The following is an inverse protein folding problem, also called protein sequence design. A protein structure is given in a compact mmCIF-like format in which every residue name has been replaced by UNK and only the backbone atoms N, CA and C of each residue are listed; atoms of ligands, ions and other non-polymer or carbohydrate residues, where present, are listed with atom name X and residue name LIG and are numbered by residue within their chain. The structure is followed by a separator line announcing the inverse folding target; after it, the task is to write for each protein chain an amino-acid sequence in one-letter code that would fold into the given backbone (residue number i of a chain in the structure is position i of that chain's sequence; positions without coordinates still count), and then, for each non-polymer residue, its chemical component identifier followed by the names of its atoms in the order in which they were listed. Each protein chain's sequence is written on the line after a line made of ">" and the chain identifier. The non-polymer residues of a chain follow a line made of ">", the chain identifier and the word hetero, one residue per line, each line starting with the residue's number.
data_IF_902903991779
#
_entry.id   IF_902903991779
#
_cell.length_a   1.000
_cell.length_b   1.000
_cell.length_c   1.000
_cell.angle_alpha   90.00
_cell.angle_beta   90.00
_cell.angle_gamma   90.00
#
_symmetry.space_group_name_H-M   'P 1'
#
loop_
_entity.id
_entity.type
_entity.pdbx_description
1 polymer ?
#
# COMPACT_ATOMS: atom_id res chain seq x y z
N UNK A 1 -9.42 13.74 3.55
CA UNK A 1 -8.31 12.63 3.27
C UNK A 1 -9.22 11.12 3.80
N UNK A 2 -7.94 9.87 3.38
CA UNK A 2 -9.28 9.04 3.17
C UNK A 2 -9.90 8.40 4.33
N UNK A 3 -8.82 8.87 5.45
CA UNK A 3 -9.46 8.25 6.90
C UNK A 3 -10.71 9.01 7.15
N UNK A 4 -11.15 10.25 7.04
CA UNK A 4 -12.60 10.87 7.05
C UNK A 4 -13.66 10.52 5.86
N UNK A 5 -12.94 10.19 4.95
CA UNK A 5 -14.09 9.64 4.39
C UNK A 5 -14.19 8.09 4.26
N UNK A 6 -13.79 7.07 4.99
CA UNK A 6 -14.06 6.05 5.47
C UNK A 6 -14.27 6.05 6.53
N UNK A 7 -13.79 6.52 7.24
CA UNK A 7 -15.38 6.94 8.64
C UNK A 7 -16.84 7.49 8.23
N UNK A 8 -16.74 8.59 7.22
CA UNK A 8 -18.21 8.76 6.80
C UNK A 8 -18.68 7.51 5.94
N UNK A 9 -18.36 6.94 5.33
CA UNK A 9 -18.90 5.92 4.74
C UNK A 9 -19.41 4.75 5.34
N UNK A 10 -18.61 4.50 6.74
CA UNK A 10 -18.59 3.01 7.07
C UNK A 10 -18.78 3.10 8.59
N UNK A 11 -19.02 4.33 9.30
CA UNK A 11 -18.93 5.06 10.83
C UNK A 11 -18.34 4.18 11.49
N UNK A 12 -16.76 4.05 11.07
CA UNK A 12 -15.93 3.66 11.99
C UNK A 12 -14.76 4.19 11.74
N UNK A 13 -13.60 4.25 12.58
CA UNK A 13 -11.87 4.52 11.87
C UNK A 13 -11.47 3.55 10.89
N UNK A 14 -10.48 3.96 10.18
CA UNK A 14 -9.86 2.91 9.00
C UNK A 14 -9.12 1.82 9.97
N UNK A 15 -8.90 0.94 9.66
CA UNK A 15 -7.46 -0.11 10.09
C UNK A 15 -6.67 -0.15 9.00
N UNK A 16 -5.78 -0.96 9.17
CA UNK A 16 -4.73 -1.37 8.51
C UNK A 16 -5.07 -1.98 7.32
N UNK A 17 -6.30 -2.86 7.49
CA UNK A 17 -6.86 -3.71 6.50
C UNK A 17 -7.70 -2.84 5.49
N UNK A 18 -8.43 -1.85 5.58
CA UNK A 18 -9.13 -0.92 5.07
C UNK A 18 -7.84 -0.52 3.81
N UNK A 19 -7.01 0.71 4.98
CA UNK A 19 -5.71 0.85 3.82
C UNK A 19 -4.55 0.09 2.64
N UNK A 20 -4.97 -1.39 3.08
CA UNK A 20 -4.08 -2.00 2.42
C UNK A 20 -5.26 -2.79 1.42
N UNK A 21 -6.52 -2.50 1.02
CA UNK A 21 -7.54 -2.65 0.03
C UNK A 21 -7.86 -1.12 -0.60
N UNK A 22 -7.25 0.27 0.11
CA UNK A 22 -7.58 1.05 -0.55
C UNK A 22 -5.92 1.33 -1.69
N UNK A 23 -4.88 0.46 -1.00
CA UNK A 23 -3.34 0.84 -1.65
C UNK A 23 -3.87 -0.10 -2.61
N UNK A 24 -4.60 -1.63 -2.68
CA UNK A 24 -4.64 -2.30 -4.14
C UNK A 24 -5.54 -1.70 -4.96
N UNK A 25 -6.57 -0.92 -4.85
CA UNK A 25 -7.01 -0.30 -5.86
C UNK A 25 -6.25 1.03 -6.67
N UNK A 26 -5.35 1.81 -5.72
CA UNK A 26 -4.17 2.70 -5.95
C UNK A 26 -3.49 1.56 -7.24
N UNK A 27 -2.95 0.42 -6.93
CA UNK A 27 -2.38 -0.25 -7.65
C UNK A 27 -2.58 -0.98 -8.84
N UNK A 28 -4.20 -1.39 -9.07
CA UNK A 28 -4.74 -1.41 -9.75
C UNK A 28 -5.25 -0.37 -10.87
N UNK A 29 -5.08 0.66 -10.39
CA UNK A 29 -5.24 1.45 -11.15
C UNK A 29 -4.52 2.19 -11.97
N UNK A 30 -3.12 1.86 -11.19
CA UNK A 30 -1.58 2.42 -12.34
C UNK A 30 -1.83 1.98 -13.37
N UNK A 31 -2.12 -0.02 -13.01
CA UNK A 31 -2.17 -0.82 -14.08
C UNK A 31 -2.90 -0.43 -15.35
N UNK A 32 -4.12 -0.26 -14.96
CA UNK A 32 -5.48 0.21 -15.72
C UNK A 32 -5.38 1.38 -16.79
N UNK A 33 -4.30 2.47 -15.76
CA UNK A 33 -4.41 3.80 -16.37
C UNK A 33 -3.42 3.44 -17.84
N UNK A 34 -2.46 2.78 -16.94
CA UNK A 34 -1.02 2.59 -18.38
C UNK A 34 -1.50 1.75 -19.42
N UNK A 35 -2.32 0.87 -19.49
CA UNK A 35 -2.93 0.54 -21.02
C UNK A 35 -4.65 0.55 -21.10
N UNK A 36 -4.54 1.88 -20.69
CA UNK A 36 -6.14 2.58 -21.03
C UNK A 36 -7.10 1.63 -21.34
N UNK A 37 -7.10 0.93 -19.76
CA UNK A 37 -8.16 -0.77 -19.67
C UNK A 37 -8.18 -1.49 -20.71
N UNK A 38 -7.40 -1.35 -21.29
CA UNK A 38 -7.21 -2.69 -22.05
C UNK A 38 -6.64 -3.87 -21.25
N UNK A 39 -7.20 -4.82 -20.54
CA UNK A 39 -6.94 -5.89 -19.61
C UNK A 39 -6.00 -6.78 -20.68
N UNK A 40 -6.04 -7.05 -21.66
CA UNK A 40 -5.43 -7.90 -22.61
C UNK A 40 -4.00 -7.48 -22.73
N UNK A 41 -3.64 -6.21 -22.40
CA UNK A 41 -1.88 -6.08 -22.44
C UNK A 41 -1.66 -6.42 -21.16
N UNK A 42 -1.87 -7.40 -20.66
CA UNK A 42 -1.87 -7.60 -19.08
C UNK A 42 -0.02 -7.55 -18.63
N UNK A 43 1.16 -8.04 -19.81
CA UNK A 43 2.33 -8.34 -19.46
C UNK A 43 2.56 -5.90 -19.34
N UNK A 44 2.03 -5.35 -19.93
CA UNK A 44 2.12 -3.88 -19.62
C UNK A 44 1.51 -3.56 -18.63
N UNK A 45 0.44 -3.88 -17.72
CA UNK A 45 -0.13 -3.91 -17.63
C UNK A 45 0.74 -4.15 -15.94
N UNK A 46 0.91 -5.23 -15.58
CA UNK A 46 1.89 -5.76 -14.82
C UNK A 46 3.22 -4.82 -14.41
N UNK A 47 3.79 -4.79 -15.67
CA UNK A 47 5.31 -3.37 -15.52
C UNK A 47 4.82 -2.75 -14.81
N UNK A 48 3.70 -1.83 -15.35
CA UNK A 48 2.80 -0.46 -14.65
C UNK A 48 2.95 -0.42 -13.25
N UNK A 49 2.41 -1.93 -12.81
CA UNK A 49 2.11 -1.79 -11.30
C UNK A 49 3.68 -2.32 -10.58
N UNK A 50 4.16 -3.15 -11.12
CA UNK A 50 5.81 -3.12 -10.43
C UNK A 50 6.48 -1.64 -10.46
N UNK A 51 6.41 -0.57 -11.33
CA UNK A 51 6.83 0.81 -11.16
C UNK A 51 6.22 1.29 -10.50
N UNK A 52 4.77 1.15 -9.56
CA UNK A 52 3.84 2.01 -9.06
C UNK A 52 4.35 2.49 -8.06
N UNK A 53 4.41 4.05 -7.43
CA UNK A 53 4.17 4.46 -6.01
C UNK A 53 3.42 4.81 -6.36
N UNK A 54 2.96 3.95 -4.54
CA UNK A 54 1.77 4.21 -4.02
C UNK A 54 1.67 5.32 -2.93
N UNK A 55 0.68 6.32 -3.32
CA UNK A 55 0.69 7.21 -1.91
C UNK A 55 -0.40 7.19 -0.89
N UNK A 56 -0.39 6.17 -0.14
CA UNK A 56 -0.72 5.34 1.32
C UNK A 56 -0.62 6.30 2.04
N UNK A 57 -1.91 6.27 3.03
CA UNK A 57 -2.34 6.55 4.26
C UNK A 57 -1.43 5.87 5.15
N UNK A 58 -0.17 5.10 4.84
CA UNK A 58 0.50 4.28 5.63
C UNK A 58 2.07 5.02 5.62
N UNK A 59 2.17 5.98 4.18
CA UNK A 59 3.17 6.56 3.53
C UNK A 59 3.41 6.01 2.41
N UNK A 60 4.54 7.19 1.74
CA UNK A 60 4.53 6.42 0.60
C UNK A 60 5.34 4.95 0.39
N UNK A 61 4.52 4.36 -0.98
CA UNK A 61 5.75 3.15 -1.02
C UNK A 61 5.72 2.30 -1.94
N UNK A 62 6.69 1.48 -2.51
CA UNK A 62 7.06 0.74 -4.03
C UNK A 62 6.98 -0.35 -3.70
N UNK A 63 6.89 -1.45 -4.65
CA UNK A 63 7.04 -2.68 -4.92
C UNK A 63 8.69 -2.97 -4.70
N UNK A 64 9.11 -4.20 -3.54
CA UNK A 64 10.36 -4.70 -4.33
C UNK A 64 10.23 -5.10 -5.65
N UNK A 65 11.20 -5.82 -6.21
CA UNK A 65 11.40 -6.93 -7.50
C UNK A 65 10.77 -8.37 -6.77
N UNK A 66 9.91 -8.44 -6.23
CA UNK A 66 9.82 -9.73 -5.61
C UNK A 66 8.21 -9.62 -5.63
N UNK A 67 7.70 -8.26 -5.45
CA UNK A 67 6.14 -7.67 -5.51
C UNK A 67 5.67 -7.79 -4.37
N UNK A 68 6.79 -7.47 -2.77
CA UNK A 68 6.18 -7.13 -1.51
C UNK A 68 6.24 -5.33 -1.45
N UNK A 69 5.13 -4.77 -0.87
CA UNK A 69 5.73 -3.44 -1.14
C UNK A 69 7.46 -3.47 0.50
N UNK A 70 7.89 -2.34 -0.30
CA UNK A 70 9.44 -1.85 0.49
C UNK A 70 8.40 -0.36 1.35
N UNK A 71 8.38 -0.61 2.90
CA UNK A 71 7.35 0.55 3.33
C UNK A 71 8.12 1.18 4.65
N UNK A 72 7.71 1.89 5.11
CA UNK A 72 7.73 2.20 6.84
C UNK A 72 7.05 1.27 7.72
N UNK A 73 8.25 0.89 9.22
CA UNK A 73 7.20 0.13 9.85
C UNK A 73 7.26 1.61 11.18
N UNK A 74 6.32 1.58 12.01
CA UNK A 74 6.15 2.14 13.46
C UNK A 74 6.36 1.75 14.65
N UNK A 75 6.72 1.98 15.37
CA UNK A 75 6.78 1.78 16.78
C UNK A 75 5.43 2.22 17.05
N UNK A 76 4.90 1.70 17.68
CA UNK A 76 2.91 1.86 18.38
C UNK A 76 3.10 1.74 19.71
N UNK A 77 2.32 2.81 20.53
CA UNK A 77 1.70 2.64 21.45
C UNK A 77 0.82 2.63 21.61
N UNK A 78 -0.32 1.62 22.79
CA UNK A 78 -1.65 1.92 23.19
C UNK A 78 -1.47 2.64 23.89
N UNK A 79 -3.00 4.03 23.44
CA UNK A 79 -2.99 5.09 24.95
C UNK A 79 -4.34 4.78 24.44
N UNK A 80 -5.14 4.99 25.63
CA UNK A 80 -6.92 5.31 25.80
C UNK A 80 -7.61 4.38 24.61
N UNK A 81 -7.31 3.66 24.40
CA UNK A 81 -7.53 2.35 23.79
C UNK A 81 -7.09 2.91 21.81
N UNK A 82 -6.30 3.54 21.71
CA UNK A 82 -6.14 4.22 20.79
C UNK A 82 -4.38 3.66 19.84
N UNK A 83 -3.67 3.12 19.05
CA UNK A 83 -2.55 2.92 18.81
C UNK A 83 -1.60 4.18 18.08
N UNK A 84 -1.52 4.91 19.70
CA UNK A 84 -0.65 5.88 18.32
C UNK A 84 0.67 5.48 18.20
N UNK A 85 0.78 6.29 16.93
CA UNK A 85 2.30 6.49 16.61
C UNK A 85 3.91 6.73 17.24
N UNK A 86 4.65 6.22 17.77
CA UNK A 86 5.71 6.83 18.52
C UNK A 86 6.77 7.43 17.28
N UNK A 87 7.18 6.37 16.89
CA UNK A 87 8.54 6.65 15.79
C UNK A 87 7.97 6.01 14.50
N UNK A 88 9.08 5.81 13.69
CA UNK A 88 9.48 5.22 12.90
C UNK A 88 10.46 4.03 13.12
N UNK A 89 10.04 2.92 13.46
CA UNK A 89 11.11 1.92 14.09
C UNK A 89 12.34 1.13 12.81
N UNK A 90 11.14 1.27 11.42
CA UNK A 90 12.46 0.99 10.41
C UNK A 90 11.66 1.55 9.08
N UNK A 91 12.49 2.23 8.36
CA UNK A 91 12.39 3.25 7.63
C UNK A 91 12.15 1.98 5.92
N UNK A 92 11.29 2.20 4.84
CA UNK A 92 11.35 1.53 3.69
C UNK A 92 12.13 0.08 4.00
N UNK A 93 11.48 -0.85 4.60
CA UNK A 93 11.97 -2.18 4.98
C UNK A 93 11.56 -3.12 3.73
N UNK A 94 12.53 -3.54 3.25
CA UNK A 94 12.45 -4.25 2.49
C UNK A 94 12.24 -6.07 2.54
N UNK A 95 11.87 -6.61 2.41
CA UNK A 95 11.42 -7.96 2.28
C UNK A 95 12.96 -8.43 1.67
N UNK A 96 13.77 -9.55 2.21
CA UNK A 96 14.66 -10.02 1.61
C UNK A 96 14.19 -11.10 0.46
N UNK A 97 12.94 -11.78 0.56
CA UNK A 97 12.64 -12.46 -0.16
C UNK A 97 13.01 -13.77 -0.57
N UNK A 98 13.56 -14.44 0.05
CA UNK A 98 14.10 -15.81 0.71
C UNK A 98 13.77 -16.60 -0.38
N UNK A 99 14.25 -17.11 -1.13
CA UNK A 99 13.05 -18.62 -2.14
C UNK A 99 12.93 -17.59 -3.65
N UNK A 100 12.48 -16.68 -3.67
CA UNK A 100 11.62 -15.97 -4.81
C UNK A 100 12.75 -16.44 -5.60
N UNK A 101 12.00 -17.10 -7.30
CA UNK A 101 12.48 -17.26 -8.58
C UNK A 101 11.44 -16.48 -9.31
N UNK A 102 12.42 -15.57 -9.77
CA UNK A 102 11.31 -14.75 -10.96
C UNK A 102 11.63 -15.37 -12.51
#
# INVERSE_FOLDING_TARGET
>A
SYRAAYKKAYGKEADVYGVQGFDAGQLVRAGLDAVGGDTGARKKMISAMENAVIDSPRGQWVLSSAHNPVQNFYLRQVRNGVNEVVRVAMENLADPAKGCRL
#
